data_IF_013792980663
#
_entry.id   IF_013792980663
#
_cell.length_a   1.000
_cell.length_b   1.000
_cell.length_c   1.000
_cell.angle_alpha   90.00
_cell.angle_beta   90.00
_cell.angle_gamma   90.00
#
_symmetry.space_group_name_H-M   'P 1'
#
loop_
_entity.id
_entity.type
_entity.pdbx_description
1 polymer ?
#
# COMPACT_ATOMS: atom_id res chain seq x y z
N UNK A 1 3.12 -5.32 -23.18
CA UNK A 1 2.53 -5.45 -21.58
C UNK A 1 1.61 -6.76 -21.36
N UNK A 2 2.34 -8.08 -20.55
CA UNK A 2 1.28 -9.04 -21.08
C UNK A 2 0.83 -8.62 -19.68
N UNK A 3 -0.41 -8.95 -19.52
CA UNK A 3 -1.68 -8.31 -18.21
C UNK A 3 -1.90 -9.80 -17.94
N UNK A 4 -1.75 -10.35 -16.42
CA UNK A 4 -1.90 -11.72 -16.50
C UNK A 4 -2.95 -11.65 -14.88
N UNK A 5 -3.76 -12.02 -15.27
CA UNK A 5 -4.83 -12.30 -14.17
C UNK A 5 -4.41 -13.14 -12.33
N UNK A 6 -4.53 -12.06 -11.32
CA UNK A 6 -3.45 -12.51 -10.70
C UNK A 6 -3.97 -13.87 -9.78
N UNK A 7 -3.10 -14.73 -9.58
CA UNK A 7 -3.77 -16.24 -8.96
C UNK A 7 -3.02 -16.43 -7.74
N UNK A 8 -2.25 -15.71 -7.42
CA UNK A 8 -1.37 -16.35 -5.82
C UNK A 8 -1.75 -14.41 -5.10
N UNK A 9 -2.43 -14.77 -4.34
CA UNK A 9 -2.60 -13.65 -3.59
C UNK A 9 -1.22 -14.00 -2.14
N UNK A 10 -0.61 -12.67 -2.17
CA UNK A 10 0.46 -12.30 -0.82
C UNK A 10 -0.80 -12.99 0.39
N UNK A 11 0.75 -13.77 1.46
CA UNK A 11 0.33 -14.03 2.52
C UNK A 11 0.15 -12.77 3.35
N UNK A 12 0.07 -12.66 5.01
CA UNK A 12 -0.38 -11.88 5.87
C UNK A 12 -1.42 -10.80 5.71
N UNK A 13 -2.00 -10.87 4.41
CA UNK A 13 -3.21 -9.68 4.06
C UNK A 13 -4.17 -10.66 4.60
N UNK A 14 -4.96 -9.46 5.31
CA UNK A 14 -7.00 -9.37 6.12
C UNK A 14 -7.53 -10.09 4.88
N UNK A 15 -8.49 -10.39 5.23
CA UNK A 15 -9.71 -11.34 3.92
C UNK A 15 -10.23 -10.00 3.68
N UNK A 16 -10.31 -9.14 3.72
CA UNK A 16 -10.76 -7.81 2.46
C UNK A 16 -9.61 -7.48 1.84
N UNK A 17 -8.38 -7.10 1.84
CA UNK A 17 -7.33 -7.14 0.95
C UNK A 17 -7.02 -8.18 0.33
N UNK A 18 -7.30 -9.32 0.45
CA UNK A 18 -7.29 -10.81 -0.07
C UNK A 18 -8.29 -10.68 -0.91
N UNK A 19 -9.24 -10.44 -0.49
CA UNK A 19 -10.70 -10.43 -1.94
C UNK A 19 -10.46 -9.67 -2.90
N UNK A 20 -10.10 -8.48 -2.31
CA UNK A 20 -10.00 -7.03 -3.34
C UNK A 20 -8.57 -7.60 -4.38
N UNK A 21 -7.82 -8.12 -4.05
CA UNK A 21 -6.54 -8.39 -4.64
C UNK A 21 -6.79 -9.01 -5.22
N UNK A 22 -7.87 -10.48 -4.93
CA UNK A 22 -7.87 -11.59 -5.88
C UNK A 22 -9.22 -11.01 -7.19
N UNK A 23 -9.83 -10.14 -6.51
CA UNK A 23 -10.52 -9.52 -7.67
C UNK A 23 -10.72 -8.37 -8.69
N UNK A 24 -9.10 -7.41 -8.47
CA UNK A 24 -8.92 -6.49 -9.14
C UNK A 24 -7.39 -6.83 -9.01
N UNK A 25 -6.72 -7.45 -8.70
CA UNK A 25 -5.05 -7.58 -9.06
C UNK A 25 -4.76 -7.96 -10.36
N UNK A 26 -3.73 -7.82 -10.97
CA UNK A 26 -3.22 -7.74 -12.01
C UNK A 26 -1.55 -8.34 -11.86
N UNK A 27 -1.01 -9.06 -12.76
CA UNK A 27 0.38 -9.10 -12.39
C UNK A 27 0.98 -8.37 -14.06
N UNK A 28 1.45 -7.54 -14.15
CA UNK A 28 2.81 -6.96 -14.80
C UNK A 28 3.86 -7.68 -14.90
N UNK A 29 4.54 -7.71 -15.64
CA UNK A 29 6.13 -8.75 -16.33
C UNK A 29 6.87 -7.74 -15.35
N UNK A 30 7.58 -7.70 -14.51
CA UNK A 30 8.74 -7.27 -14.03
C UNK A 30 9.69 -8.04 -14.20
N UNK A 31 11.46 -7.31 -14.14
CA UNK A 31 12.52 -8.30 -14.26
C UNK A 31 12.45 -8.60 -12.69
N UNK A 32 13.71 -9.78 -13.35
CA UNK A 32 13.96 -10.53 -11.45
C UNK A 32 15.23 -9.50 -11.23
N UNK A 33 15.34 -9.22 -10.37
CA UNK A 33 15.86 -8.65 -9.43
C UNK A 33 17.58 -8.91 -8.96
N UNK A 34 17.78 -10.39 -8.95
CA UNK A 34 18.87 -11.08 -8.80
C UNK A 34 19.53 -10.73 -9.96
N UNK A 35 19.30 -10.96 -10.85
CA UNK A 35 20.20 -10.22 -12.10
C UNK A 35 20.97 -9.06 -11.69
N UNK A 36 20.28 -7.93 -10.50
CA UNK A 36 21.11 -6.76 -10.39
C UNK A 36 22.30 -7.61 -9.17
N UNK A 37 21.99 -8.23 -8.87
CA UNK A 37 22.89 -8.80 -7.67
C UNK A 37 24.60 -8.40 -7.58
N UNK A 38 25.21 -8.58 -8.81
CA UNK A 38 26.41 -8.34 -9.13
C UNK A 38 26.55 -6.82 -8.87
N UNK A 39 26.20 -6.22 -10.04
CA UNK A 39 26.58 -4.63 -10.13
C UNK A 39 26.27 -3.69 -8.61
N UNK A 40 25.21 -4.18 -7.81
CA UNK A 40 24.87 -3.98 -6.58
C UNK A 40 25.72 -3.99 -5.85
N UNK A 41 26.04 -4.83 -5.46
CA UNK A 41 27.54 -5.75 -4.63
C UNK A 41 28.63 -4.60 -5.14
N UNK A 42 28.92 -4.44 -6.26
CA UNK A 42 30.09 -3.43 -6.41
C UNK A 42 29.75 -1.75 -6.37
N UNK A 43 28.60 -1.53 -6.28
CA UNK A 43 28.00 -0.52 -5.40
C UNK A 43 27.74 0.29 -4.48
N UNK A 44 28.38 -1.07 -3.25
CA UNK A 44 28.37 -0.66 -2.12
C UNK A 44 27.17 -1.35 -1.08
N UNK A 45 26.00 -1.95 -2.40
CA UNK A 45 24.52 -2.08 -1.36
C UNK A 45 25.18 -3.08 -0.60
N UNK A 46 24.43 -3.51 0.64
CA UNK A 46 24.82 -4.47 1.24
C UNK A 46 23.98 -5.31 0.82
N UNK A 47 24.19 -6.93 0.68
CA UNK A 47 23.91 -8.12 0.47
C UNK A 47 22.31 -8.32 0.81
N UNK A 48 21.79 -7.99 2.72
CA UNK A 48 21.33 -7.67 3.28
C UNK A 48 19.98 -7.11 2.62
N UNK A 49 20.34 -5.78 2.15
CA UNK A 49 19.39 -5.04 1.54
C UNK A 49 19.00 -5.82 0.05
N UNK A 50 19.72 -6.11 -0.78
CA UNK A 50 19.98 -6.74 -2.33
C UNK A 50 18.64 -7.82 -1.93
N UNK A 51 18.94 -8.78 -0.55
CA UNK A 51 17.85 -9.70 -0.58
C UNK A 51 16.46 -8.91 -0.30
N UNK A 52 16.45 -8.07 0.68
CA UNK A 52 15.06 -7.29 1.25
C UNK A 52 14.09 -6.82 -0.11
N UNK A 53 15.19 -6.44 -1.37
CA UNK A 53 14.52 -6.32 -2.40
C UNK A 53 13.90 -7.55 -3.33
N UNK A 54 14.92 -8.29 -3.60
CA UNK A 54 14.48 -9.50 -3.88
C UNK A 54 13.46 -10.26 -3.26
N UNK A 55 13.05 -10.33 -2.05
CA UNK A 55 11.83 -10.03 -1.40
C UNK A 55 10.71 -9.91 -1.35
N UNK A 56 10.97 -8.59 -1.76
CA UNK A 56 9.46 -7.00 -1.67
C UNK A 56 9.12 -7.51 -3.55
N UNK A 57 10.30 -8.04 -4.31
CA UNK A 57 10.07 -8.27 -5.95
C UNK A 57 9.39 -9.72 -5.80
N UNK A 58 9.51 -10.87 -5.13
CA UNK A 58 9.23 -11.65 -5.49
C UNK A 58 7.93 -12.10 -5.02
N UNK A 59 7.27 -11.14 -3.98
CA UNK A 59 6.42 -10.95 -3.50
C UNK A 59 5.26 -9.99 -3.88
N UNK A 60 5.46 -8.70 -4.11
CA UNK A 60 4.25 -8.01 -4.87
C UNK A 60 4.81 -7.30 -6.05
N UNK A 61 5.93 -7.64 -6.55
CA UNK A 61 6.52 -7.28 -8.12
C UNK A 61 5.57 -7.43 -9.42
N UNK A 62 5.30 -6.66 -9.55
CA UNK A 62 4.50 -6.09 -11.16
C UNK A 62 2.70 -6.70 -11.00
N UNK A 63 2.78 -6.17 -9.41
CA UNK A 63 1.22 -6.41 -8.90
C UNK A 63 0.58 -4.87 -9.10
N UNK A 64 -0.33 -4.67 -10.18
CA UNK A 64 -1.08 -3.63 -10.54
C UNK A 64 -2.57 -4.04 -9.63
N UNK A 65 -2.41 -3.04 -8.33
CA UNK A 65 -3.78 -2.18 -7.87
C UNK A 65 -4.81 -1.21 -8.31
N UNK A 66 -5.99 -1.56 -8.05
CA UNK A 66 -6.92 -0.35 -8.32
C UNK A 66 -6.04 1.23 -7.76
N UNK A 67 -6.90 2.29 -8.91
CA UNK A 67 -5.98 3.12 -8.02
C UNK A 67 -6.33 3.68 -6.83
N UNK A 68 -5.77 4.33 -5.85
CA UNK A 68 -6.15 4.91 -4.80
C UNK A 68 -7.03 5.91 -4.72
N UNK A 69 -7.66 6.07 -3.74
CA UNK A 69 -8.68 7.69 -3.41
C UNK A 69 -7.56 8.63 -3.20
N UNK A 70 -6.01 8.42 -2.52
CA UNK A 70 -5.49 9.23 -2.36
C UNK A 70 -4.23 9.39 -3.02
N UNK A 71 -2.78 10.41 -3.15
CA UNK A 71 -2.18 10.02 -3.23
C UNK A 71 -1.68 9.90 -5.03
N UNK A 72 -2.62 10.37 -5.42
CA UNK A 72 -2.61 10.34 -6.89
C UNK A 72 -2.92 9.05 -7.70
N UNK A 73 -3.41 8.34 -6.71
CA UNK A 73 -3.81 6.59 -7.34
C UNK A 73 -2.71 5.55 -6.96
N UNK A 74 -1.72 6.06 -5.77
CA UNK A 74 -0.66 5.17 -5.86
C UNK A 74 0.22 4.77 -7.13
N UNK A 75 1.39 3.72 -6.45
CA UNK A 75 2.00 3.17 -7.73
C UNK A 75 1.35 2.10 -8.69
N UNK A 76 1.32 2.64 -9.97
CA UNK A 76 1.10 1.59 -11.19
C UNK A 76 1.16 0.77 -10.91
N UNK A 77 2.34 -0.18 -10.34
CA UNK A 77 2.57 -1.32 -9.91
C UNK A 77 3.78 -1.68 -9.16
N UNK A 78 3.89 -2.59 -8.37
CA UNK A 78 4.88 -2.35 -7.49
C UNK A 78 6.37 -2.96 -8.18
N UNK A 79 7.48 -2.43 -8.27
CA UNK A 79 8.72 -2.44 -8.70
C UNK A 79 9.68 -1.63 -7.91
N UNK A 80 11.10 -2.52 -7.91
CA UNK A 80 12.09 -1.74 -7.50
C UNK A 80 13.23 -1.60 -8.08
N UNK A 81 13.73 -0.18 -8.18
CA UNK A 81 14.71 -0.09 -8.76
C UNK A 81 15.93 0.08 -7.66
N UNK A 82 17.26 0.44 -8.24
CA UNK A 82 18.30 0.43 -7.69
C UNK A 82 18.46 1.08 -5.91
N UNK A 83 18.69 -0.05 -4.75
CA UNK A 83 18.56 0.66 -3.73
C UNK A 83 19.83 1.89 -3.60
N UNK A 84 19.05 3.03 -2.62
CA UNK A 84 20.04 4.32 -2.53
C UNK A 84 20.16 4.12 -1.04
N UNK A 85 21.40 4.58 -0.39
CA UNK A 85 21.67 4.60 0.88
C UNK A 85 21.75 5.93 1.20
N UNK A 86 21.52 7.09 0.70
CA UNK A 86 21.84 8.52 0.78
C UNK A 86 20.96 8.45 2.26
N UNK A 87 21.10 9.66 3.11
CA UNK A 87 20.59 9.88 4.19
C UNK A 87 19.14 11.12 3.72
N UNK A 88 18.03 10.58 4.56
CA UNK A 88 16.90 11.42 3.54
C UNK A 88 16.42 12.74 5.29
N UNK A 89 16.16 13.91 4.76
CA UNK A 89 15.20 14.54 5.76
C UNK A 89 14.04 13.88 5.93
N UNK A 90 13.44 13.96 7.42
CA UNK A 90 12.42 14.15 7.84
C UNK A 90 11.18 15.45 7.72
N UNK A 91 10.35 15.23 7.84
CA UNK A 91 9.16 16.16 8.30
C UNK A 91 9.50 17.10 9.94
N UNK A 92 10.33 16.25 10.97
CA UNK A 92 10.46 17.21 11.93
C UNK A 92 12.36 17.86 11.97
N UNK A 93 13.06 17.34 10.28
CA UNK A 93 13.98 17.96 10.26
C UNK A 93 15.01 17.10 10.74
N UNK A 94 15.11 16.07 11.61
CA UNK A 94 16.32 15.17 11.57
C UNK A 94 16.35 14.13 10.40
N UNK A 95 17.53 13.90 10.35
CA UNK A 95 17.92 13.04 8.94
C UNK A 95 17.91 11.13 9.54
N UNK A 96 16.67 10.62 7.78
CA UNK A 96 16.66 8.99 8.46
C UNK A 96 18.03 8.64 7.98
N UNK A 97 18.02 7.26 8.29
CA UNK A 97 19.74 7.08 7.75
C UNK A 97 18.85 5.66 7.53
N UNK A 98 19.75 4.79 6.88
CA UNK A 98 19.54 3.34 5.83
C UNK A 98 18.95 3.34 4.49
N UNK A 99 19.03 2.23 4.20
CA UNK A 99 18.32 1.91 2.56
C UNK A 99 17.13 2.05 2.50
N UNK A 100 16.91 2.35 1.29
CA UNK A 100 14.93 2.86 0.45
C UNK A 100 15.74 2.30 -0.92
N UNK A 101 14.45 2.18 -1.21
CA UNK A 101 14.30 1.69 -2.92
C UNK A 101 12.47 1.96 -3.21
N UNK A 102 12.88 2.00 -4.26
CA UNK A 102 11.18 2.34 -5.12
C UNK A 102 10.48 1.40 -4.82
N UNK A 103 8.91 1.42 -4.85
CA UNK A 103 7.99 1.11 -4.72
C UNK A 103 7.12 0.72 -5.64
N UNK A 104 7.74 1.22 -7.09
CA UNK A 104 7.03 1.39 -8.26
C UNK A 104 6.76 2.51 -8.96
N UNK A 105 6.63 2.29 -10.43
CA UNK A 105 6.40 4.07 -10.96
C UNK A 105 5.03 4.49 -10.53
N UNK A 106 5.21 5.98 -10.87
CA UNK A 106 3.42 6.54 -10.60
C UNK A 106 2.94 6.78 -11.37
N UNK A 107 1.35 6.59 -11.16
CA UNK A 107 0.49 6.34 -12.32
C UNK A 107 0.16 7.75 -13.29
N UNK A 108 0.61 8.72 -12.43
CA UNK A 108 0.73 10.27 -13.18
C UNK A 108 1.87 10.94 -12.75
N UNK A 109 2.31 12.09 -13.36
CA UNK A 109 3.30 13.00 -12.85
C UNK A 109 3.19 13.58 -11.74
N UNK A 110 3.94 13.42 -10.98
CA UNK A 110 3.98 13.24 -9.26
C UNK A 110 5.15 14.30 -8.99
N UNK A 111 5.43 14.88 -7.97
CA UNK A 111 6.82 15.93 -7.60
C UNK A 111 7.18 15.01 -6.29
N UNK A 112 7.29 13.65 -6.21
CA UNK A 112 7.08 12.43 -5.27
C UNK A 112 7.14 10.98 -6.11
N UNK A 113 8.41 10.49 -5.41
CA UNK A 113 8.20 8.75 -5.56
C UNK A 113 7.83 8.03 -4.27
N UNK A 114 7.36 6.60 -4.86
CA UNK A 114 7.06 5.79 -3.48
C UNK A 114 7.63 5.14 -3.47
N UNK A 115 8.08 5.05 -2.11
CA UNK A 115 9.44 4.05 -1.59
C UNK A 115 8.81 3.33 -0.55
N UNK A 116 10.01 2.33 -0.16
CA UNK A 116 10.52 1.05 0.82
C UNK A 116 11.28 2.10 2.02
N UNK A 117 11.03 2.15 2.59
CA UNK A 117 11.62 2.68 3.91
C UNK A 117 12.54 1.57 4.49
N UNK A 118 13.37 2.05 5.44
CA UNK A 118 14.81 1.03 5.84
C UNK A 118 14.12 -0.13 6.97
N UNK A 119 13.14 0.34 7.43
CA UNK A 119 12.26 -0.54 8.25
C UNK A 119 11.05 -1.58 7.52
N UNK A 120 10.93 -0.91 6.34
CA UNK A 120 9.87 -1.69 5.13
C UNK A 120 8.71 -1.07 5.28
N UNK A 121 8.51 0.28 5.30
CA UNK A 121 7.59 1.37 5.72
C UNK A 121 7.29 1.67 4.11
N UNK A 122 5.72 1.81 3.48
CA UNK A 122 5.54 1.88 2.51
C UNK A 122 5.45 3.83 2.98
N UNK A 123 5.97 4.61 1.89
CA UNK A 123 6.02 6.02 2.10
C UNK A 123 6.52 7.01 0.66
N UNK A 124 6.24 8.01 0.94
CA UNK A 124 6.40 8.94 -0.14
C UNK A 124 7.96 9.38 -0.06
N UNK A 125 8.55 10.33 -0.89
CA UNK A 125 10.07 10.48 -0.84
C UNK A 125 10.11 11.61 -1.94
N UNK A 126 9.33 13.43 -1.13
CA UNK A 126 9.90 13.97 -1.95
C UNK A 126 10.96 15.29 -1.33
N UNK A 127 10.38 16.60 -1.19
CA UNK A 127 12.15 16.93 -0.39
C UNK A 127 12.38 16.50 1.07
N UNK A 128 11.38 15.80 1.35
CA UNK A 128 11.45 15.06 2.86
C UNK A 128 11.05 13.45 2.71
N UNK A 129 11.33 12.48 3.57
CA UNK A 129 10.64 11.28 3.56
C UNK A 129 9.66 11.28 4.36
N UNK A 130 8.04 10.61 4.40
CA UNK A 130 6.72 10.74 5.22
C UNK A 130 6.66 9.29 5.14
N UNK A 131 6.34 8.36 6.03
CA UNK A 131 5.92 7.00 5.97
C UNK A 131 4.18 7.58 6.05
N UNK A 132 4.21 6.58 4.94
CA UNK A 132 2.56 6.18 5.23
C UNK A 132 1.73 5.51 5.61
N UNK A 133 2.49 3.95 5.81
CA UNK A 133 2.26 3.08 6.48
C UNK A 133 3.54 2.35 6.49
N UNK A 134 3.31 1.56 7.80
CA UNK A 134 4.39 0.92 8.79
C UNK A 134 4.81 -0.57 7.70
N UNK A 135 3.88 -0.94 6.79
CA UNK A 135 4.38 -1.57 6.10
C UNK A 135 3.64 -2.04 4.68
N UNK A 136 3.80 -2.87 3.61
CA UNK A 136 3.15 -2.91 2.33
C UNK A 136 2.04 -3.60 2.46
N UNK A 137 1.64 -4.49 3.06
CA UNK A 137 0.12 -5.11 4.08
C UNK A 137 -0.55 -3.79 4.01
N UNK A 138 0.43 -2.75 5.15
CA UNK A 138 -1.17 -2.19 5.85
C UNK A 138 -1.36 -0.66 4.57
N UNK A 139 -0.61 -0.85 4.04
CA UNK A 139 -0.76 -0.13 2.13
C UNK A 139 -2.27 -0.84 1.42
N UNK A 140 -1.67 -2.07 1.56
CA UNK A 140 -2.98 -2.73 0.71
C UNK A 140 -4.49 -2.66 1.18
N UNK A 141 -4.12 -2.69 2.35
CA UNK A 141 -5.59 -3.11 3.56
C UNK A 141 -5.96 -1.82 3.34
N UNK A 142 -5.57 -0.61 4.07
CA UNK A 142 -5.98 1.22 3.63
C UNK A 142 -6.62 0.77 2.32
N UNK A 143 -5.99 0.48 0.85
CA UNK A 143 -6.72 1.00 -0.17
C UNK A 143 -7.87 -0.21 -0.33
N UNK A 144 -8.08 -1.71 -0.02
CA UNK A 144 -8.67 -2.37 0.07
C UNK A 144 -10.37 -1.82 1.40
N UNK A 145 -9.84 -1.22 2.04
CA UNK A 145 -10.66 -0.29 3.18
C UNK A 145 -11.30 0.64 2.65
N UNK A 146 -10.90 1.47 1.58
CA UNK A 146 -10.77 2.84 1.02
C UNK A 146 -11.81 2.14 0.00
N UNK A 147 -11.83 1.39 -0.86
CA UNK A 147 -12.32 1.05 -1.71
C UNK A 147 -13.70 0.19 -1.22
N UNK A 148 -13.89 -0.46 -0.56
CA UNK A 148 -15.02 -0.84 0.59
C UNK A 148 -16.08 -0.12 0.76
N UNK A 149 -15.44 0.97 1.74
CA UNK A 149 -16.08 2.57 1.77
C UNK A 149 -16.81 3.47 0.63
N UNK A 150 -15.82 3.61 -0.40
CA UNK A 150 -16.66 4.14 -1.87
C UNK A 150 -17.57 3.15 -2.16
N UNK A 151 -17.85 2.17 -1.87
CA UNK A 151 -19.00 1.30 -2.77
C UNK A 151 -19.96 1.23 -1.78
N UNK A 152 -19.98 1.51 -0.45
CA UNK A 152 -20.93 1.10 0.20
C UNK A 152 -21.20 2.41 1.61
N UNK A 153 -20.48 3.65 1.79
CA UNK A 153 -20.35 5.05 2.45
C UNK A 153 -21.39 5.77 1.90
N UNK A 154 -22.53 6.01 2.59
CA UNK A 154 -23.35 7.22 2.18
C UNK A 154 -22.37 8.44 1.97
N UNK A 155 -21.37 8.38 2.86
CA UNK A 155 -20.67 10.02 2.65
C UNK A 155 -19.61 9.46 3.55
N UNK A 156 -17.94 9.84 2.95
CA UNK A 156 -16.59 9.69 3.43
C UNK A 156 -16.25 11.25 3.77
N UNK A 157 -15.58 11.45 4.99
CA UNK A 157 -15.63 12.70 5.81
C UNK A 157 -13.92 12.44 5.94
N UNK A 158 -12.79 13.01 5.12
CA UNK A 158 -11.13 12.95 5.39
C UNK A 158 -10.80 13.94 6.99
N UNK A 159 -10.62 13.69 7.69
CA UNK A 159 -10.48 14.73 8.86
C UNK A 159 -8.86 14.43 9.10
N UNK A 160 -7.80 15.39 9.11
CA UNK A 160 -6.65 15.84 9.26
C UNK A 160 -6.66 16.40 10.87
N UNK A 161 -4.80 16.19 11.04
CA UNK A 161 -4.69 17.59 12.22
C UNK A 161 -4.90 16.93 13.61
N UNK A 162 -5.41 18.17 14.34
CA UNK A 162 -5.94 18.35 15.36
C UNK A 162 -7.69 17.12 15.34
N UNK A 163 -8.20 17.88 14.27
CA UNK A 163 -9.14 16.60 14.41
C UNK A 163 -9.01 15.26 14.53
N UNK A 164 -8.34 14.56 14.73
CA UNK A 164 -7.77 13.54 14.04
C UNK A 164 -7.89 13.24 15.73
N UNK A 165 -7.14 14.04 16.57
CA UNK A 165 -6.84 13.74 18.10
C UNK A 165 -8.42 13.81 18.60
N UNK A 166 -9.38 14.63 18.25
CA UNK A 166 -10.59 14.04 18.32
C UNK A 166 -11.10 13.58 18.58
N UNK A 167 -11.48 12.43 17.74
CA UNK A 167 -12.06 11.16 17.35
C UNK A 167 -11.53 10.18 18.44
N UNK A 168 -12.11 10.20 19.52
CA UNK A 168 -12.20 9.15 20.71
C UNK A 168 -11.98 7.58 20.13
N UNK A 169 -10.63 7.37 20.07
CA UNK A 169 -10.36 6.14 20.00
C UNK A 169 -11.20 5.02 20.10
N UNK A 170 -11.73 4.81 21.51
CA UNK A 170 -12.29 3.66 21.98
C UNK A 170 -13.76 2.96 21.47
N UNK A 171 -14.24 3.48 20.19
CA UNK A 171 -15.15 3.03 19.89
C UNK A 171 -14.88 1.71 18.42
N UNK A 172 -13.58 1.83 17.69
CA UNK A 172 -13.41 1.72 16.44
C UNK A 172 -13.30 0.11 16.29
N UNK A 173 -13.21 -0.69 17.46
CA UNK A 173 -12.89 -1.86 17.13
C UNK A 173 -14.22 -2.66 16.75
N UNK A 174 -15.44 -2.18 16.75
CA UNK A 174 -16.68 -2.57 16.80
C UNK A 174 -17.08 -2.24 15.21
N UNK A 175 -16.90 -3.05 14.22
CA UNK A 175 -17.26 -3.05 13.21
C UNK A 175 -17.18 -4.67 12.98
N UNK A 176 -18.28 -4.92 13.88
CA UNK A 176 -19.41 -6.71 13.73
C UNK A 176 -20.25 -6.93 12.83
N UNK A 177 -19.69 -7.56 12.03
CA UNK A 177 -20.53 -7.85 10.80
C UNK A 177 -22.25 -7.79 10.90
N UNK A 178 -22.70 -7.01 10.39
CA UNK A 178 -23.91 -6.68 9.70
C UNK A 178 -24.32 -8.13 8.96
N UNK A 179 -24.64 -9.06 9.60
CA UNK A 179 -25.56 -10.15 9.63
C UNK A 179 -26.88 -9.85 8.70
N UNK A 180 -27.06 -10.19 7.55
CA UNK A 180 -28.41 -10.47 6.66
C UNK A 180 -29.42 -9.89 7.11
N UNK A 181 -29.81 -8.63 5.59
CA UNK A 181 -31.31 -8.11 5.84
C UNK A 181 -32.26 -9.54 5.10
N UNK A 182 -32.70 -10.13 5.98
CA UNK A 182 -34.00 -10.89 5.32
C UNK A 182 -35.25 -9.61 5.38
N UNK A 183 -35.67 -10.06 4.17
CA UNK A 183 -36.73 -9.66 3.38
C UNK A 183 -37.94 -10.26 4.19
N UNK A 184 -38.67 -9.63 5.20
CA UNK A 184 -39.91 -9.67 5.58
C UNK A 184 -40.98 -8.48 5.39
N UNK A 185 -41.83 -8.30 4.29
CA UNK A 185 -42.96 -7.44 4.48
C UNK A 185 -43.95 -7.89 5.12
N UNK A 186 -44.82 -6.55 5.24
CA UNK A 186 -46.10 -6.67 5.38
C UNK A 186 -46.63 -6.93 7.07
N UNK A 187 -47.38 -6.31 7.92
CA UNK A 187 -47.87 -5.97 8.36
C UNK A 187 -48.89 -4.98 8.98
N UNK A 188 -50.09 -4.52 8.53
CA UNK A 188 -50.70 -3.51 9.14
C UNK A 188 -51.35 -3.66 10.30
N UNK A 189 -51.04 -2.48 11.23
CA UNK A 189 -52.08 -2.78 12.64
C UNK A 189 -53.42 -2.33 12.36
N UNK A 190 -54.30 -3.27 12.67
CA UNK A 190 -55.33 -2.56 13.02
C UNK A 190 -55.15 -2.51 14.62
N UNK A 191 -55.88 -1.35 15.16
CA UNK A 191 -56.70 -1.34 16.09
C UNK A 191 -56.45 -1.30 17.60
#
# INVERSE_FOLDING_TARGET
MNLNLFHSVPEGLTRRARLVVSAHGVRADVPDVEQYRPRWLELGVPASEISRTAAFQQRWGGLVLPPAPAYDGGPRYFDVDTPDGSPAPTLDGSMMHGWWFEAGPQRTAVPYLFMIGPAGEFGIHAQRWVPLHATIEGWVESLALARHAAKWARQITMVTGDAVDSLGWTGLNQWRRFKGWRTTGGGVPTS
#
